data_IF_640043672702
#
_entry.id   IF_640043672702
#
_cell.length_a   1.000
_cell.length_b   1.000
_cell.length_c   1.000
_cell.angle_alpha   90.00
_cell.angle_beta   90.00
_cell.angle_gamma   90.00
#
_symmetry.space_group_name_H-M   'P 1'
#
loop_
_entity.id
_entity.type
_entity.pdbx_description
1 polymer ?
#
# COMPACT_ATOMS: atom_id res chain seq x y z
N UNK A 1 12.03 18.61 -17.62
CA UNK A 1 10.28 17.75 -17.62
C UNK A 1 9.74 19.21 -16.87
N UNK A 2 8.41 18.95 -17.75
CA UNK A 2 7.44 19.57 -17.26
C UNK A 2 6.56 18.41 -16.18
N UNK A 3 6.48 18.25 -14.58
CA UNK A 3 6.44 17.47 -13.93
C UNK A 3 4.64 17.82 -12.99
N UNK A 4 3.67 17.34 -13.08
CA UNK A 4 2.80 17.50 -12.09
C UNK A 4 3.01 16.72 -11.05
N UNK A 5 2.85 17.50 -9.57
CA UNK A 5 2.91 16.72 -8.69
C UNK A 5 1.68 16.90 -7.67
N UNK A 6 1.16 15.87 -7.32
CA UNK A 6 -0.08 15.79 -6.12
C UNK A 6 -0.20 15.24 -4.95
N UNK A 7 0.00 15.97 -4.51
CA UNK A 7 -0.01 15.54 -2.39
C UNK A 7 -0.92 13.79 -2.55
N UNK A 8 -1.03 13.43 -1.27
CA UNK A 8 -2.20 12.63 -0.79
C UNK A 8 -3.12 13.67 0.21
N UNK A 9 -4.56 13.51 -0.25
CA UNK A 9 -5.48 14.34 0.79
C UNK A 9 -5.34 13.81 1.64
N UNK A 10 -5.29 14.31 3.08
CA UNK A 10 -5.24 13.89 4.11
C UNK A 10 -6.61 13.42 5.00
N UNK A 11 -7.36 13.25 4.01
CA UNK A 11 -8.70 11.98 4.45
C UNK A 11 -8.25 10.80 3.96
N UNK A 12 -7.46 10.69 3.07
CA UNK A 12 -6.80 9.26 2.43
C UNK A 12 -6.01 8.73 3.45
N UNK A 13 -5.18 9.43 4.43
CA UNK A 13 -3.75 8.90 5.68
C UNK A 13 -4.60 9.55 6.63
N UNK A 14 -4.93 9.73 6.87
CA UNK A 14 -5.22 10.63 8.70
C UNK A 14 -4.28 10.40 9.54
N UNK A 15 -3.91 9.43 9.81
CA UNK A 15 -3.01 9.27 11.08
C UNK A 15 -1.34 9.21 10.40
N UNK A 16 -1.15 9.69 8.86
CA UNK A 16 0.18 9.61 8.25
C UNK A 16 0.35 11.27 7.44
N UNK A 17 -0.77 12.13 7.64
CA UNK A 17 -0.95 13.00 6.68
C UNK A 17 0.23 14.23 6.56
N UNK A 18 0.93 14.35 7.96
CA UNK A 18 2.66 15.24 8.09
C UNK A 18 3.54 13.98 7.30
N UNK A 19 3.68 13.36 7.34
CA UNK A 19 4.36 12.10 7.20
C UNK A 19 4.76 12.55 5.67
N UNK A 20 3.73 11.87 5.06
CA UNK A 20 2.72 11.80 2.97
C UNK A 20 3.56 13.20 2.47
N UNK A 21 3.13 14.09 3.61
CA UNK A 21 3.62 15.33 3.26
C UNK A 21 4.89 16.00 3.06
N UNK A 22 5.68 15.46 4.14
CA UNK A 22 7.03 15.24 3.82
C UNK A 22 8.04 14.73 3.01
N UNK A 23 7.39 13.62 2.77
CA UNK A 23 8.23 12.61 1.62
C UNK A 23 7.57 13.54 0.35
N UNK A 24 6.17 14.10 -0.15
CA UNK A 24 5.89 14.73 -0.92
C UNK A 24 6.50 15.85 -1.48
N UNK A 25 6.62 16.93 -0.14
CA UNK A 25 7.52 18.46 -0.48
C UNK A 25 8.93 18.02 -0.55
N UNK A 26 9.81 16.65 -0.04
CA UNK A 26 11.22 17.19 -0.62
C UNK A 26 11.34 16.26 -1.53
N UNK A 27 10.64 15.53 -2.13
CA UNK A 27 10.69 14.70 -3.50
C UNK A 27 10.40 15.83 -4.74
N UNK A 28 9.77 16.92 -3.96
CA UNK A 28 8.90 18.12 -5.14
C UNK A 28 10.53 19.41 -5.23
N UNK A 29 10.80 19.09 -3.74
CA UNK A 29 12.26 20.20 -3.92
C UNK A 29 13.37 19.83 -4.61
N UNK A 30 13.68 18.28 -4.38
CA UNK A 30 14.87 17.89 -5.17
C UNK A 30 14.66 17.91 -6.76
N UNK A 31 13.21 17.52 -7.00
CA UNK A 31 12.74 17.19 -8.70
C UNK A 31 13.26 18.87 -9.08
N UNK A 32 13.12 20.39 -8.43
CA UNK A 32 13.35 21.50 -8.31
C UNK A 32 15.02 21.66 -8.55
N UNK A 33 15.46 21.20 -7.47
CA UNK A 33 16.90 21.31 -7.65
C UNK A 33 17.73 20.81 -8.67
N UNK A 34 16.88 20.26 -9.40
CA UNK A 34 17.75 19.29 -10.57
C UNK A 34 17.06 20.07 -11.90
N UNK A 35 16.28 21.06 -11.68
CA UNK A 35 16.17 21.97 -13.00
C UNK A 35 14.99 21.58 -13.48
N UNK A 36 14.32 20.32 -13.01
CA UNK A 36 12.56 20.63 -13.28
C UNK A 36 11.88 21.25 -12.85
N UNK A 37 10.81 21.52 -14.19
CA UNK A 37 9.75 22.59 -13.77
C UNK A 37 8.48 21.57 -13.35
N UNK A 38 8.49 21.67 -11.63
CA UNK A 38 7.40 20.96 -10.89
C UNK A 38 5.96 22.11 -10.47
N UNK A 39 4.78 21.42 -11.05
CA UNK A 39 3.91 22.10 -10.51
C UNK A 39 2.76 21.79 -9.41
N UNK A 40 2.88 22.26 -8.54
CA UNK A 40 1.93 21.01 -7.55
C UNK A 40 0.31 21.50 -8.21
N UNK A 41 -0.34 20.76 -8.00
CA UNK A 41 -1.86 20.36 -8.43
C UNK A 41 -2.73 19.81 -7.06
N UNK A 42 -3.75 21.07 -6.78
CA UNK A 42 -4.06 20.17 -5.76
C UNK A 42 -5.50 19.22 -5.99
N UNK A 43 -5.88 18.47 -5.07
CA UNK A 43 -6.75 17.14 -4.86
C UNK A 43 -8.53 18.08 -5.57
N UNK A 44 -8.58 17.65 -6.66
CA UNK A 44 -10.02 18.12 -7.48
C UNK A 44 -9.53 19.12 -8.51
N UNK A 45 -8.05 19.65 -8.93
CA UNK A 45 -7.72 20.29 -10.01
C UNK A 45 -7.01 20.05 -11.16
N UNK A 46 -7.45 20.24 -11.79
CA UNK A 46 -6.98 20.09 -13.79
C UNK A 46 -5.43 20.19 -13.86
N UNK A 47 -4.79 18.90 -14.23
CA UNK A 47 -3.73 18.37 -14.35
C UNK A 47 -3.41 19.27 -16.05
N UNK A 48 -2.61 19.92 -15.76
CA UNK A 48 -1.92 20.55 -16.93
C UNK A 48 -1.92 19.30 -18.27
N UNK A 49 -2.29 19.94 -19.52
CA UNK A 49 -1.81 19.04 -20.97
C UNK A 49 -0.44 19.33 -20.85
N UNK A 50 -0.05 18.47 -20.99
CA UNK A 50 1.46 18.44 -22.21
C UNK A 50 2.43 18.59 -20.73
N UNK A 51 1.93 17.79 -19.46
CA UNK A 51 3.39 17.24 -18.47
C UNK A 51 3.92 16.35 -19.25
N UNK A 52 4.91 15.72 -19.22
CA UNK A 52 6.12 14.81 -19.27
C UNK A 52 5.99 13.60 -18.31
N UNK A 53 5.21 13.45 -17.15
CA UNK A 53 5.72 13.53 -15.98
C UNK A 53 4.35 13.69 -15.05
N UNK A 54 3.87 12.77 -14.14
CA UNK A 54 3.12 12.90 -13.08
C UNK A 54 3.03 12.31 -12.01
N UNK A 55 4.28 12.74 -10.87
CA UNK A 55 4.13 12.63 -9.70
C UNK A 55 3.46 12.35 -8.53
N UNK A 56 2.63 11.66 -8.39
CA UNK A 56 1.90 11.45 -7.32
C UNK A 56 1.07 10.72 -6.10
N UNK A 57 0.77 10.78 -4.77
CA UNK A 57 0.33 10.20 -3.98
C UNK A 57 -1.25 10.17 -3.69
N UNK A 58 -2.16 10.67 -4.41
CA UNK A 58 -3.02 11.03 -4.44
C UNK A 58 -3.98 9.45 -4.66
N UNK A 59 -5.09 8.99 -4.20
CA UNK A 59 -5.95 7.63 -3.62
C UNK A 59 -7.73 8.03 -3.99
N UNK A 60 -7.89 9.81 -4.70
CA UNK A 60 -8.87 9.73 -5.19
C UNK A 60 -9.71 9.23 -6.06
N UNK A 61 -10.68 9.31 -6.38
CA UNK A 61 -10.82 8.31 -7.79
C UNK A 61 -11.13 9.21 -8.56
N UNK A 62 -11.63 10.70 -8.66
CA UNK A 62 -11.55 11.48 -9.49
C UNK A 62 -9.94 11.90 -9.95
N UNK A 63 -9.15 12.21 -9.16
CA UNK A 63 -7.88 12.22 -9.60
C UNK A 63 -7.14 11.53 -10.44
N UNK A 64 -7.42 9.92 -10.08
CA UNK A 64 -7.27 8.94 -10.43
C UNK A 64 -7.84 8.66 -11.95
N UNK A 65 -8.86 9.25 -12.12
CA UNK A 65 -9.92 9.20 -13.74
C UNK A 65 -8.58 10.43 -14.33
N UNK A 66 -8.25 11.16 -13.90
CA UNK A 66 -7.53 12.87 -14.65
C UNK A 66 -6.55 12.31 -15.12
N UNK A 67 -5.41 11.51 -13.73
CA UNK A 67 -4.40 10.41 -14.19
C UNK A 67 -4.15 9.70 -15.51
N UNK A 68 -5.50 8.83 -15.20
CA UNK A 68 -5.53 7.84 -16.18
C UNK A 68 -5.16 8.41 -17.99
N UNK A 69 -6.40 10.31 -17.62
CA UNK A 69 -6.46 10.65 -19.63
C UNK A 69 -5.32 11.17 -19.63
N UNK A 70 -4.46 11.57 -18.93
CA UNK A 70 -2.69 12.33 -19.18
C UNK A 70 -2.36 10.82 -19.40
N UNK A 71 -2.09 9.65 -19.02
CA UNK A 71 -1.67 8.46 -19.28
C UNK A 71 -1.54 8.38 -21.06
N UNK A 72 -3.33 8.18 -21.26
CA UNK A 72 -3.35 8.04 -22.76
C UNK A 72 -2.94 9.42 -23.33
N UNK A 73 -2.55 10.52 -23.22
CA UNK A 73 -2.02 11.85 -23.80
C UNK A 73 -0.51 11.58 -23.58
N UNK A 74 0.16 10.67 -23.28
CA UNK A 74 1.75 9.95 -23.22
C UNK A 74 2.34 10.57 -21.71
N UNK A 75 1.93 11.59 -21.00
CA UNK A 75 2.45 11.50 -19.71
C UNK A 75 2.60 9.82 -18.77
N UNK A 76 3.56 10.01 -18.28
CA UNK A 76 4.33 9.09 -17.58
C UNK A 76 3.79 9.48 -15.99
N UNK A 77 2.97 8.50 -15.68
CA UNK A 77 2.11 8.72 -14.60
C UNK A 77 3.20 7.56 -13.27
N UNK A 78 3.56 7.68 -12.01
CA UNK A 78 4.55 7.11 -11.03
C UNK A 78 3.52 7.18 -9.50
N UNK A 79 3.45 6.40 -9.27
CA UNK A 79 2.26 4.76 -10.12
C UNK A 79 1.70 5.33 -10.91
N UNK A 80 1.03 4.45 -11.66
CA UNK A 80 0.22 4.47 -12.83
C UNK A 80 -0.91 4.62 -11.94
N UNK A 81 -2.16 5.08 -12.19
CA UNK A 81 -3.48 5.48 -11.68
C UNK A 81 -4.16 3.85 -11.26
N UNK A 82 -3.58 3.08 -12.46
CA UNK A 82 -4.30 1.68 -12.49
C UNK A 82 -3.72 0.76 -11.89
N UNK A 83 -2.24 0.97 -11.61
CA UNK A 83 -1.83 0.78 -10.44
C UNK A 83 -2.16 1.15 -9.09
N UNK A 84 -2.10 2.13 -8.33
CA UNK A 84 -2.84 2.64 -7.59
C UNK A 84 -4.09 1.95 -7.53
N UNK A 85 -4.63 2.02 -7.96
CA UNK A 85 -6.38 0.87 -7.52
C UNK A 85 -5.96 -0.10 -7.20
N UNK A 86 -5.23 -0.92 -8.16
CA UNK A 86 -4.90 -2.30 -7.56
C UNK A 86 -4.07 -2.53 -6.31
N UNK A 87 -4.03 -1.75 -5.75
CA UNK A 87 -3.52 -1.77 -4.18
C UNK A 87 -4.74 -1.33 -3.34
N UNK A 88 -5.96 -1.80 -3.51
CA UNK A 88 -6.88 -1.92 -2.91
C UNK A 88 -7.08 -3.19 -2.46
N UNK A 89 -7.23 -3.56 -1.34
CA UNK A 89 -7.25 -4.94 -0.76
C UNK A 89 -7.49 -6.12 -1.13
N UNK A 90 -8.86 -5.97 -2.00
CA UNK A 90 -9.70 -7.03 -2.36
C UNK A 90 -8.47 -7.03 -3.73
N UNK A 91 -8.50 -6.31 -4.66
CA UNK A 91 -7.49 -6.17 -5.91
C UNK A 91 -6.27 -6.68 -5.98
N UNK A 92 -5.76 -6.58 -4.83
CA UNK A 92 -3.74 -6.87 -4.61
C UNK A 92 -4.48 -7.90 -4.54
N UNK A 93 -5.02 -8.64 -3.18
CA UNK A 93 -4.88 -9.86 -2.80
C UNK A 93 -5.78 -11.49 -3.26
N UNK A 94 -6.24 -10.81 -4.67
CA UNK A 94 -6.59 -11.76 -5.81
C UNK A 94 -5.29 -11.83 -6.79
N UNK A 95 -4.48 -10.81 -7.60
CA UNK A 95 -3.46 -10.47 -7.60
C UNK A 95 -2.40 -11.25 -6.71
N UNK A 96 -2.08 -11.67 -5.87
CA UNK A 96 -0.88 -12.20 -5.18
C UNK A 96 -1.39 -14.15 -5.61
N UNK A 97 -2.70 -14.23 -5.33
CA UNK A 97 -2.87 -14.99 -5.06
C UNK A 97 -3.24 -15.84 -6.57
N UNK A 98 -3.09 -15.43 -7.65
CA UNK A 98 -3.43 -15.40 -9.08
C UNK A 98 -1.39 -15.69 -9.69
N UNK A 99 -0.55 -14.60 -8.84
CA UNK A 99 0.97 -15.18 -9.10
C UNK A 99 1.46 -15.86 -7.90
N UNK A 100 0.98 -16.69 -7.17
CA UNK A 100 1.24 -17.65 -6.51
C UNK A 100 2.22 -17.00 -5.50
N UNK A 101 1.40 -15.91 -4.73
CA UNK A 101 2.85 -15.41 -3.73
C UNK A 101 1.75 -15.57 -2.07
N UNK A 102 2.60 -16.02 -1.36
CA UNK A 102 1.96 -16.87 0.23
C UNK A 102 1.86 -15.11 0.39
N UNK A 103 0.05 -15.90 0.82
CA UNK A 103 -0.19 -14.58 1.93
C UNK A 103 -1.33 -15.78 3.12
N UNK A 104 -1.46 -14.98 4.19
CA UNK A 104 -2.77 -16.10 4.72
C UNK A 104 -3.73 -16.36 4.10
N UNK A 105 -4.44 -17.98 4.22
CA UNK A 105 -5.56 -17.98 3.53
C UNK A 105 -6.78 -17.18 4.12
N UNK A 106 -7.62 -16.67 2.97
CA UNK A 106 -8.27 -15.92 2.89
C UNK A 106 -9.74 -16.07 2.34
N UNK A 107 -10.67 -15.35 2.36
CA UNK A 107 -12.05 -15.18 2.59
C UNK A 107 -13.11 -13.92 2.33
N UNK A 108 -13.23 -13.81 1.02
CA UNK A 108 -14.15 -12.44 0.53
C UNK A 108 -15.12 -12.69 1.28
N UNK A 109 -16.13 -11.69 2.04
CA UNK A 109 -17.17 -11.66 2.20
C UNK A 109 -18.12 -10.67 2.14
N UNK A 110 -19.42 -10.91 1.77
CA UNK A 110 -20.22 -10.18 1.67
C UNK A 110 -21.13 -9.41 3.04
N UNK A 111 -20.83 -8.35 3.56
CA UNK A 111 -21.29 -8.05 4.78
C UNK A 111 -23.33 -7.92 4.67
N UNK A 112 -23.59 -8.02 3.40
CA UNK A 112 -25.42 -8.31 3.66
C UNK A 112 -25.57 -9.94 3.63
N UNK A 113 -24.79 -11.01 3.50
CA UNK A 113 -25.17 -12.39 3.61
C UNK A 113 -25.06 -12.93 5.10
N UNK A 114 -26.07 -13.37 5.15
CA UNK A 114 -26.16 -14.11 6.46
C UNK A 114 -25.41 -15.60 6.64
N UNK A 115 -24.78 -16.51 5.87
CA UNK A 115 -24.30 -17.35 6.03
C UNK A 115 -22.54 -16.79 5.95
N UNK A 116 -22.16 -17.53 7.03
CA UNK A 116 -20.41 -17.43 7.57
C UNK A 116 -20.43 -18.38 7.24
N UNK A 117 -19.05 -18.43 6.13
CA UNK A 117 -18.23 -20.00 5.46
C UNK A 117 -17.92 -20.23 6.89
N UNK A 118 -17.42 -21.51 6.28
CA UNK A 118 -16.40 -22.28 7.69
C UNK A 118 -15.44 -21.85 7.93
N UNK A 119 -14.52 -21.01 8.86
CA UNK A 119 -13.10 -20.38 8.88
C UNK A 119 -12.67 -20.99 10.15
N UNK A 120 -11.68 -20.88 9.73
CA UNK A 120 -10.82 -20.75 11.52
C UNK A 120 -10.46 -19.80 12.23
N UNK A 121 -10.59 -19.85 13.17
CA UNK A 121 -10.08 -18.83 14.36
C UNK A 121 -8.86 -18.96 15.50
N UNK A 122 -8.27 -17.90 15.50
CA UNK A 122 -8.57 -16.55 15.06
C UNK A 122 -7.92 -15.71 13.94
N UNK A 123 -8.60 -15.07 13.49
CA UNK A 123 -8.12 -14.15 12.46
C UNK A 123 -8.78 -12.66 12.56
N UNK A 124 -8.29 -12.67 11.16
CA UNK A 124 -8.50 -10.58 10.49
C UNK A 124 -9.45 -10.25 9.77
N UNK A 125 -10.49 -9.57 10.05
CA UNK A 125 -11.50 -8.72 9.64
C UNK A 125 -11.26 -7.27 8.77
N UNK A 126 -10.93 -7.60 7.74
CA UNK A 126 -10.71 -6.03 7.16
C UNK A 126 -11.69 -5.70 6.19
N UNK A 127 -11.56 -4.19 6.00
CA UNK A 127 -12.62 -4.32 4.70
C UNK A 127 -11.82 -3.63 3.44
N UNK A 128 -12.57 -4.83 2.67
CA UNK A 128 -12.31 -4.98 0.74
C UNK A 128 -11.96 -3.70 0.28
N UNK A 129 -12.80 -3.10 0.36
CA UNK A 129 -12.66 -1.80 -0.46
C UNK A 129 -12.02 -0.37 -0.38
N UNK A 130 -10.89 0.50 -0.78
CA UNK A 130 -10.60 1.68 -0.33
C UNK A 130 -9.46 1.55 0.88
N UNK A 131 -8.63 1.88 1.30
CA UNK A 131 -7.70 2.44 2.11
C UNK A 131 -8.29 2.61 3.62
N UNK A 132 -7.80 2.01 4.92
CA UNK A 132 -8.38 1.98 6.32
C UNK A 132 -8.01 3.54 6.52
N UNK A 133 -9.39 3.58 6.81
CA UNK A 133 -9.57 5.28 7.37
C UNK A 133 -9.76 5.69 8.93
N UNK A 134 -10.49 4.11 9.36
CA UNK A 134 -11.50 4.28 10.18
C UNK A 134 -10.42 2.86 11.64
N UNK A 135 -10.62 2.93 12.77
CA UNK A 135 -10.02 1.86 13.74
C UNK A 135 -10.55 0.43 13.34
N UNK A 136 -11.77 0.43 13.29
CA UNK A 136 -12.79 -0.75 12.85
C UNK A 136 -12.56 -1.61 11.26
N UNK A 137 -11.60 -0.68 10.66
CA UNK A 137 -11.81 -0.95 8.86
C UNK A 137 -10.58 -2.32 8.68
N UNK A 138 -9.82 -2.65 9.94
CA UNK A 138 -8.93 -3.68 10.54
C UNK A 138 -8.96 -4.32 11.69
N UNK A 139 -9.83 -5.61 11.99
CA UNK A 139 -9.93 -6.58 13.28
C UNK A 139 -9.72 -7.83 13.54
N UNK A 140 -9.13 -7.60 14.82
CA UNK A 140 -8.76 -9.04 15.15
C UNK A 140 -10.22 -9.67 15.98
N UNK A 141 -10.05 -10.79 15.23
CA UNK A 141 -11.28 -11.51 15.48
C UNK A 141 -11.14 -13.15 16.06
N UNK A 142 -11.45 -13.29 17.30
CA UNK A 142 -11.10 -14.60 17.96
C UNK A 142 -12.10 -15.49 17.92
N UNK A 143 -13.21 -15.21 18.24
CA UNK A 143 -14.47 -16.00 17.68
C UNK A 143 -15.47 -15.54 17.11
N UNK A 144 -16.38 -17.24 15.97
CA UNK A 144 -17.70 -16.66 14.95
C UNK A 144 -18.43 -15.62 15.68
N UNK A 145 -18.56 -15.53 17.01
CA UNK A 145 -19.64 -14.40 17.98
C UNK A 145 -19.04 -12.81 17.06
N UNK A 146 -17.63 -12.73 17.39
CA UNK A 146 -16.82 -11.15 17.61
C UNK A 146 -17.07 -11.14 15.62
N UNK A 147 -16.88 -11.81 14.63
CA UNK A 147 -17.44 -11.78 13.28
C UNK A 147 -18.39 -11.62 13.22
N UNK A 148 -19.56 -11.78 13.51
CA UNK A 148 -20.65 -11.79 13.21
C UNK A 148 -21.15 -10.17 13.84
N UNK A 149 -20.35 -9.90 14.70
CA UNK A 149 -20.82 -8.53 15.12
C UNK A 149 -19.93 -7.41 14.67
N UNK A 150 -18.48 -7.22 14.40
CA UNK A 150 -17.62 -6.65 13.34
C UNK A 150 -17.94 -7.01 11.85
N UNK A 151 -19.40 -8.03 11.21
CA UNK A 151 -19.92 -7.59 10.25
C UNK A 151 -20.86 -7.46 10.40
N UNK A 152 -21.56 -6.97 11.14
CA UNK A 152 -23.00 -6.08 11.47
C UNK A 152 -22.44 -4.85 11.72
N UNK A 153 -21.31 -4.62 12.08
CA UNK A 153 -20.99 -2.74 12.34
C UNK A 153 -20.16 -2.29 10.94
N UNK A 154 -19.61 -3.17 10.20
CA UNK A 154 -19.11 -2.78 8.63
C UNK A 154 -20.14 -2.59 7.90
N UNK A 155 -21.56 -3.24 8.02
CA UNK A 155 -22.53 -2.73 7.26
C UNK A 155 -23.50 -1.88 7.09
N UNK A 156 -23.91 -1.56 9.08
CA UNK A 156 -23.85 -0.48 9.36
C UNK A 156 -23.17 1.16 9.31
N UNK A 157 -21.84 0.73 8.46
CA UNK A 157 -21.13 2.09 7.92
C UNK A 157 -21.34 1.51 6.47
N UNK A 158 -22.09 1.12 5.94
CA UNK A 158 -21.79 1.38 5.01
C UNK A 158 -21.53 0.17 3.80
N UNK A 159 -20.68 -0.48 4.31
CA UNK A 159 -19.37 -1.34 3.79
C UNK A 159 -19.87 -2.73 2.95
N UNK A 160 -20.01 -2.86 2.04
CA UNK A 160 -20.64 -4.38 1.32
C UNK A 160 -19.90 -4.83 1.52
N UNK A 161 -18.83 -5.22 1.26
CA UNK A 161 -17.55 -5.83 1.06
C UNK A 161 -15.97 -6.19 2.13
N UNK A 162 -15.99 -7.25 2.64
CA UNK A 162 -14.88 -7.75 3.71
C UNK A 162 -14.28 -8.65 3.46
N UNK A 163 -13.03 -8.95 3.90
CA UNK A 163 -11.89 -9.82 3.74
C UNK A 163 -11.49 -10.66 4.91
N UNK A 164 -11.59 -11.88 5.42
CA UNK A 164 -11.25 -12.47 6.34
C UNK A 164 -9.99 -13.18 6.45
N UNK A 165 -9.17 -13.22 6.94
CA UNK A 165 -7.25 -13.95 6.82
C UNK A 165 -7.61 -14.59 8.17
N UNK A 166 -6.90 -15.78 8.10
CA UNK A 166 -6.74 -16.45 9.34
C UNK A 166 -5.42 -15.75 9.53
N UNK A 167 -5.17 -15.95 10.93
CA UNK A 167 -3.94 -15.28 11.79
C UNK A 167 -3.29 -16.44 11.89
N UNK A 168 -1.65 -15.35 11.06
CA UNK A 168 -0.48 -16.09 11.05
C UNK A 168 0.09 -15.52 12.07
N UNK A 169 0.99 -16.65 13.43
CA UNK A 169 1.57 -16.43 14.25
C UNK A 169 2.59 -16.04 14.08
N UNK A 170 4.04 -14.98 14.07
CA UNK A 170 4.73 -14.18 13.60
C UNK A 170 5.32 -13.00 13.70
N UNK A 171 6.31 -12.56 13.15
CA UNK A 171 6.57 -11.18 13.64
C UNK A 171 6.32 -9.78 12.44
N UNK A 172 5.93 -8.59 12.40
CA UNK A 172 5.30 -7.83 11.84
C UNK A 172 6.70 -7.35 10.91
N UNK A 173 6.86 -7.35 9.79
CA UNK A 173 8.19 -6.57 9.06
C UNK A 173 7.45 -5.80 7.90
N UNK A 174 8.07 -4.66 7.62
CA UNK A 174 7.72 -3.69 6.84
C UNK A 174 8.98 -4.15 6.03
N UNK A 175 8.43 -3.93 4.44
CA UNK A 175 9.49 -3.74 3.26
C UNK A 175 9.00 -2.09 2.67
N UNK A 176 9.59 -1.73 2.04
CA UNK A 176 10.02 -0.83 1.22
C UNK A 176 10.73 -0.77 -0.19
N UNK A 177 10.15 0.01 -0.99
CA UNK A 177 10.68 -0.45 -2.42
C UNK A 177 10.43 0.48 -3.23
N UNK A 178 11.46 0.91 -4.23
CA UNK A 178 11.42 1.81 -5.13
C UNK A 178 12.03 1.21 -6.73
N UNK A 179 11.52 1.23 -7.48
CA UNK A 179 12.23 0.69 -8.93
C UNK A 179 11.17 -0.60 -9.17
N UNK A 180 11.68 -1.01 -10.69
CA UNK A 180 11.04 -2.22 -11.28
C UNK A 180 11.71 -3.48 -10.87
N UNK A 181 10.90 -5.14 -10.53
CA UNK A 181 11.69 -5.92 -10.42
C UNK A 181 12.93 -6.65 -11.25
N UNK A 182 12.99 -6.42 -12.41
CA UNK A 182 14.67 -6.16 -13.32
C UNK A 182 15.44 -5.13 -12.99
N UNK A 183 15.25 -4.20 -12.31
CA UNK A 183 16.11 -2.89 -12.19
C UNK A 183 17.75 -3.79 -11.21
N UNK A 184 18.78 -3.36 -11.52
CA UNK A 184 20.31 -4.27 -10.89
C UNK A 184 20.04 -3.18 -9.24
N UNK A 185 20.26 -1.93 -9.18
CA UNK A 185 20.17 -0.73 -7.98
C UNK A 185 19.25 -0.56 -7.62
N UNK A 186 17.87 -1.10 -7.02
CA UNK A 186 16.56 -1.18 -6.68
C UNK A 186 16.64 -0.86 -5.39
N UNK A 187 16.34 0.26 -4.73
CA UNK A 187 15.84 1.06 -3.59
C UNK A 187 15.03 -0.51 -2.99
N UNK A 188 15.27 -1.20 -1.82
CA UNK A 188 14.92 -1.55 -0.68
C UNK A 188 15.04 -2.11 1.19
N UNK A 189 14.16 -1.69 1.69
CA UNK A 189 14.50 -1.35 2.84
C UNK A 189 13.73 -1.92 4.12
N UNK A 190 13.95 -3.16 5.04
CA UNK A 190 13.59 -3.48 5.55
C UNK A 190 13.22 -2.92 7.54
N UNK A 191 12.06 -2.64 8.18
CA UNK A 191 11.94 -2.09 9.40
C UNK A 191 10.56 -2.80 10.11
N UNK A 192 11.03 -2.98 11.41
CA UNK A 192 10.48 -3.67 12.25
C UNK A 192 9.53 -2.60 13.05
N UNK A 193 8.39 -2.53 12.72
CA UNK A 193 7.56 -1.54 13.64
C UNK A 193 7.51 -1.45 15.04
N UNK A 194 8.39 -0.41 15.67
CA UNK A 194 8.09 -0.28 17.31
C UNK A 194 6.61 0.09 17.48
N UNK A 195 6.32 0.60 16.49
CA UNK A 195 4.59 1.54 17.14
C UNK A 195 3.75 0.77 16.41
N UNK A 196 2.85 0.40 16.86
CA UNK A 196 1.78 -0.43 15.93
C UNK A 196 0.55 0.30 15.86
N UNK A 197 0.37 0.23 14.77
CA UNK A 197 -1.15 1.12 14.23
C UNK A 197 -2.08 0.21 14.69
N UNK A 198 -3.35 1.34 15.55
CA UNK A 198 -4.26 0.46 16.25
C UNK A 198 -4.44 -0.26 17.19
N UNK A 199 -2.65 -0.22 18.07
CA UNK A 199 -2.83 -1.25 18.63
C UNK A 199 -2.92 -2.63 18.94
N UNK A 200 -2.21 -2.91 17.63
CA UNK A 200 -1.99 -4.40 17.12
C UNK A 200 -1.03 -5.04 17.68
N UNK A 201 0.31 -4.13 18.13
CA UNK A 201 1.47 -4.74 19.48
C UNK A 201 0.87 -5.50 20.41
N UNK A 202 -0.33 -5.10 20.96
CA UNK A 202 -1.06 -6.26 21.75
C UNK A 202 -1.24 -7.36 21.71
N UNK A 203 -1.26 -7.88 20.59
CA UNK A 203 -1.77 -9.31 19.95
C UNK A 203 -0.36 -9.87 19.42
N UNK A 204 0.23 -9.15 18.11
CA UNK A 204 1.33 -9.68 18.12
C UNK A 204 2.65 -9.63 18.62
N UNK A 205 2.63 -8.76 19.45
CA UNK A 205 3.59 -9.29 20.88
C UNK A 205 5.19 -8.52 20.43
N UNK A 206 5.90 -8.42 21.24
CA UNK A 206 7.83 -7.74 20.98
C UNK A 206 8.18 -9.23 19.69
N UNK A 207 8.89 -8.01 18.94
CA UNK A 207 9.33 -9.17 18.15
C UNK A 207 10.47 -10.10 18.30
N UNK A 208 10.09 -11.72 17.73
CA UNK A 208 11.32 -12.30 18.62
C UNK A 208 12.44 -12.11 17.46
N UNK A 209 12.14 -11.39 16.33
CA UNK A 209 13.38 -11.82 15.03
C UNK A 209 13.63 -12.83 14.59
N UNK A 210 12.50 -13.73 14.12
CA UNK A 210 13.19 -15.05 13.48
C UNK A 210 13.80 -15.14 12.53
N UNK A 211 14.52 -15.75 12.33
CA UNK A 211 15.61 -15.43 10.81
C UNK A 211 14.58 -16.08 9.68
N UNK A 212 15.20 -15.58 8.91
CA UNK A 212 14.25 -15.45 7.77
C UNK A 212 15.45 -15.15 6.24
N UNK A 213 14.65 -15.92 5.17
CA UNK A 213 16.25 -15.00 4.11
C UNK A 213 15.17 -13.66 3.43
N UNK A 214 16.05 -12.48 3.54
CA UNK A 214 16.06 -11.39 3.06
C UNK A 214 15.67 -11.02 1.63
N UNK A 215 16.50 -12.14 0.89
CA UNK A 215 16.74 -11.91 -0.65
C UNK A 215 15.32 -12.10 -0.93
N UNK A 216 14.87 -13.35 -0.73
CA UNK A 216 13.37 -14.67 -0.61
C UNK A 216 12.72 -13.06 -0.66
N UNK A 217 12.18 -12.14 0.51
CA UNK A 217 11.74 -11.40 0.91
C UNK A 217 11.53 -10.01 -0.13
N UNK A 218 12.96 -9.69 -0.38
CA UNK A 218 13.07 -8.55 -1.41
C UNK A 218 12.37 -9.02 -3.11
N UNK A 219 12.79 -10.13 -3.58
CA UNK A 219 12.06 -10.88 -4.33
C UNK A 219 11.32 -10.99 -4.77
N UNK A 220 10.05 -11.56 -3.88
CA UNK A 220 9.06 -11.77 -3.45
C UNK A 220 8.19 -10.37 -3.44
N UNK A 221 8.48 -9.29 -2.68
CA UNK A 221 8.21 -7.82 -2.41
C UNK A 221 7.91 -7.56 -4.10
N UNK A 222 9.02 -7.19 -4.90
CA UNK A 222 8.99 -6.72 -6.07
C UNK A 222 8.22 -7.64 -7.24
N UNK A 223 8.67 -8.94 -7.02
CA UNK A 223 7.34 -10.09 -7.64
C UNK A 223 5.91 -9.80 -8.15
N UNK A 224 5.64 -9.21 -6.02
CA UNK A 224 4.31 -8.58 -6.28
C UNK A 224 3.97 -7.06 -6.54
N UNK A 225 4.67 -6.38 -6.28
CA UNK A 225 4.74 -4.79 -6.65
C UNK A 225 4.43 -4.97 -8.80
N UNK A 226 5.20 -5.86 -9.17
CA UNK A 226 5.37 -5.85 -10.98
C UNK A 226 3.90 -6.40 -10.99
N UNK A 227 3.53 -7.35 -10.43
CA UNK A 227 1.89 -7.66 -10.61
C UNK A 227 1.23 -6.75 -10.48
N UNK A 228 1.20 -6.22 -9.14
CA UNK A 228 0.17 -5.17 -9.14
C UNK A 228 0.32 -3.82 -10.08
N UNK A 229 1.50 -3.43 -10.07
CA UNK A 229 1.90 -2.56 -10.96
C UNK A 229 2.69 -1.02 -10.38
N UNK A 230 2.99 -1.48 -9.26
CA UNK A 230 3.82 -0.31 -8.79
C UNK A 230 5.40 -0.44 -8.57
N UNK A 231 5.80 1.09 -8.84
CA UNK A 231 7.83 1.08 -8.55
C UNK A 231 7.68 2.33 -7.49
N UNK A 232 6.89 2.36 -6.69
CA UNK A 232 7.00 2.94 -5.61
C UNK A 232 6.16 2.12 -4.79
N UNK A 233 6.44 2.01 -3.70
CA UNK A 233 5.64 0.57 -2.91
C UNK A 233 6.20 0.86 -1.47
N UNK A 234 5.10 0.35 -0.29
CA UNK A 234 5.53 -0.43 0.97
C UNK A 234 4.84 -1.42 1.28
N UNK A 235 4.96 -2.31 2.02
CA UNK A 235 4.13 -2.92 2.44
C UNK A 235 4.56 -3.90 3.63
N UNK A 236 3.42 -4.69 4.24
CA UNK A 236 3.48 -5.43 5.85
C UNK A 236 3.60 -7.04 4.99
N UNK A 237 4.74 -7.74 5.79
CA UNK A 237 4.20 -9.34 5.99
C UNK A 237 4.41 -9.77 7.06
N UNK A 238 3.84 -11.20 7.66
CA UNK A 238 4.58 -11.99 8.44
C UNK A 238 5.70 -12.89 8.37
N UNK A 239 6.38 -13.04 9.50
CA UNK A 239 8.06 -13.81 9.49
C UNK A 239 7.44 -14.77 10.19
N UNK A 240 7.15 -16.00 9.96
CA UNK A 240 6.43 -17.66 10.64
C UNK A 240 7.51 -17.78 11.44
N UNK A 241 7.47 -18.09 12.88
CA UNK A 241 8.78 -19.00 13.57
C UNK A 241 9.31 -20.02 12.55
N UNK A 242 9.02 -20.28 11.37
CA UNK A 242 10.05 -21.34 11.28
C UNK A 242 10.50 -20.68 9.63
N UNK A 243 10.18 -19.28 9.75
CA UNK A 243 10.74 -18.60 8.51
C UNK A 243 10.03 -18.19 7.39
N UNK A 244 8.58 -18.80 6.87
CA UNK A 244 7.97 -18.58 6.44
C UNK A 244 7.50 -17.12 5.88
N UNK A 245 7.50 -16.46 4.33
CA UNK A 245 7.05 -15.21 4.36
C UNK A 245 5.69 -15.14 4.22
N UNK A 246 4.65 -14.57 4.51
CA UNK A 246 3.11 -14.16 4.12
C UNK A 246 3.10 -12.40 3.97
N UNK A 247 3.05 -12.12 2.97
CA UNK A 247 2.49 -11.08 2.46
C UNK A 247 1.23 -10.48 2.60
N UNK A 248 0.88 -9.71 3.65
CA UNK A 248 -0.11 -9.27 4.03
C UNK A 248 -1.20 -7.72 3.76
N UNK A 249 0.22 -6.77 3.25
CA UNK A 249 -0.39 -6.07 2.72
C UNK A 249 0.54 -4.96 1.64
N UNK A 250 0.01 -4.21 0.71
CA UNK A 250 0.42 -3.51 -0.15
C UNK A 250 0.46 -2.67 -0.56
N UNK A 251 0.90 -1.13 -0.35
CA UNK A 251 0.73 0.19 -0.20
C UNK A 251 1.66 1.33 -1.45
N UNK A 252 0.66 1.50 -2.21
CA UNK A 252 1.17 2.74 -3.10
C UNK A 252 2.03 3.76 -2.13
N UNK A 253 3.14 4.37 -3.08
CA UNK A 253 3.63 5.48 -2.55
C UNK A 253 3.63 5.59 -1.09
N UNK A 254 4.37 4.90 0.21
CA UNK A 254 3.98 4.89 1.18
C UNK A 254 5.17 6.35 2.14
N UNK A 255 4.98 6.73 2.79
CA UNK A 255 6.00 7.90 3.80
C UNK A 255 7.12 8.29 4.11
N UNK A 256 7.76 6.29 3.82
CA UNK A 256 9.15 6.35 4.04
C UNK A 256 10.10 6.81 4.96
N UNK A 257 9.03 6.78 5.96
CA UNK A 257 9.65 7.76 7.23
C UNK A 257 11.15 7.49 7.57
N UNK A 258 11.50 6.38 8.42
CA UNK A 258 12.34 5.63 8.24
C UNK A 258 13.96 6.28 7.27
N UNK A 259 13.38 6.91 6.22
CA UNK A 259 14.50 6.25 5.05
C UNK A 259 14.06 7.43 4.11
N UNK A 260 13.53 8.80 4.45
CA UNK A 260 12.95 9.54 3.49
C UNK A 260 13.63 10.29 2.86
N UNK A 261 14.97 10.53 3.07
CA UNK A 261 16.08 11.07 1.90
C UNK A 261 16.28 10.13 1.18
N UNK A 262 16.56 9.36 1.61
CA UNK A 262 17.13 8.10 0.19
C UNK A 262 16.02 7.52 -0.48
N UNK A 263 14.75 7.85 -0.40
CA UNK A 263 13.86 7.90 -0.95
C UNK A 263 13.10 8.53 -2.07
N UNK A 264 12.89 9.74 -1.66
CA UNK A 264 13.21 10.77 -2.08
C UNK A 264 14.54 10.92 -3.54
N UNK A 265 15.06 10.65 -3.04
CA UNK A 265 16.12 10.56 -3.97
C UNK A 265 16.17 9.74 -4.97
N UNK A 266 15.90 8.30 -4.75
CA UNK A 266 15.32 7.26 -5.53
C UNK A 266 13.83 7.48 -6.07
N UNK A 267 13.12 8.21 -5.81
CA UNK A 267 11.90 8.74 -6.73
C UNK A 267 11.97 9.78 -8.03
N UNK A 268 13.07 10.03 -7.88
CA UNK A 268 13.19 11.54 -8.42
C UNK A 268 14.12 11.12 -9.35
N UNK A 269 15.38 10.00 -9.12
CA UNK A 269 15.83 8.92 -10.63
C UNK A 269 14.76 8.24 -11.10
N UNK A 270 13.53 7.54 -10.76
CA UNK A 270 12.97 7.03 -11.03
C UNK A 270 11.76 7.79 -12.34
N UNK A 271 11.46 8.85 -11.56
CA UNK A 271 10.87 9.62 -11.90
C UNK A 271 11.65 10.34 -13.46
N UNK A 272 12.29 10.64 -13.52
CA UNK A 272 13.24 11.23 -14.39
C UNK A 272 14.03 9.94 -15.36
N UNK A 273 13.80 8.65 -14.87
CA UNK A 273 13.89 7.64 -15.84
C UNK A 273 13.39 7.59 -17.37
N UNK A 274 11.82 8.25 -16.94
CA UNK A 274 10.91 8.22 -17.69
C UNK A 274 10.80 8.85 -19.23
N UNK A 275 11.72 9.43 -19.52
CA UNK A 275 12.28 10.22 -20.74
C UNK A 275 11.79 9.55 -22.04
#
# INVERSE_FOLDING_TARGET
MKIAAIPRASADSPNMSEKDMALFRLTVEKLSEEGHCTVVIEDGDEIPAGCDAIFHMTRTAQMLDRIAAREKEGAAAINSAAATRNCSRSTFTEILTREGIEQPPYTLLDTSMSITPVLRFPGWLKKSDGWSSHPDDVQYIATKEALINAIGNLRTRGIAKAIYSEHIEGDIVKFYGIGRHDDRDKFFRLHYPTDGKFGYEKINGVPHKYPFDEEKLQTTAFKAAAAIGVEIFGGDCIISPDGEIYIIDINDCPSFSAYREEAAEEIVRLITSKK
#
